data_IF_837660047754
#
_entry.id   IF_837660047754
#
_cell.length_a   1.000
_cell.length_b   1.000
_cell.length_c   1.000
_cell.angle_alpha   90.00
_cell.angle_beta   90.00
_cell.angle_gamma   90.00
#
_symmetry.space_group_name_H-M   'P 1'
#
loop_
_entity.id
_entity.type
_entity.pdbx_description
1 polymer ?
#
# COMPACT_ATOMS: atom_id res chain seq x y z
N UNK A 1 -21.50 27.06 6.35
CA UNK A 1 -20.37 26.38 6.48
C UNK A 1 -20.45 25.27 5.65
N UNK A 2 -19.50 24.94 4.58
CA UNK A 2 -19.95 23.80 3.78
C UNK A 2 -18.83 22.59 4.84
N UNK A 3 -19.26 21.43 5.01
CA UNK A 3 -18.45 20.30 5.58
C UNK A 3 -17.51 19.65 4.75
N UNK A 4 -15.80 19.50 5.35
CA UNK A 4 -15.33 19.01 4.29
C UNK A 4 -15.30 17.31 4.12
N UNK A 5 -16.28 16.55 4.54
CA UNK A 5 -16.96 14.97 4.81
C UNK A 5 -18.02 14.77 3.65
N UNK A 6 -18.17 15.43 3.11
CA UNK A 6 -19.06 14.95 1.42
C UNK A 6 -18.20 14.67 0.63
N UNK A 7 -17.75 13.55 0.71
CA UNK A 7 -16.46 12.95 -0.67
C UNK A 7 -17.28 12.66 -1.83
N UNK A 8 -17.05 13.70 -2.98
CA UNK A 8 -17.58 13.29 -4.20
C UNK A 8 -16.25 13.26 -5.10
N UNK A 9 -16.37 12.28 -5.85
CA UNK A 9 -14.81 11.56 -6.40
C UNK A 9 -15.77 11.54 -8.27
N UNK A 10 -16.67 11.88 -8.67
CA UNK A 10 -17.36 11.92 -9.85
C UNK A 10 -16.83 12.59 -10.78
N UNK A 11 -17.01 11.71 -12.05
CA UNK A 11 -15.39 12.18 -12.98
C UNK A 11 -14.04 11.84 -12.97
N UNK A 12 -13.52 11.35 -11.48
CA UNK A 12 -12.35 10.81 -11.34
C UNK A 12 -12.23 9.96 -11.89
N UNK A 13 -11.24 9.91 -12.36
CA UNK A 13 -9.89 8.54 -12.47
C UNK A 13 -9.15 8.26 -11.78
N UNK A 14 -8.94 7.24 -10.91
CA UNK A 14 -8.17 6.00 -9.77
C UNK A 14 -7.54 5.38 -10.78
N UNK A 15 -6.20 5.13 -10.41
CA UNK A 15 -5.57 3.82 -10.69
C UNK A 15 -5.25 3.39 -9.48
N UNK A 16 -5.14 1.80 -8.94
CA UNK A 16 -4.82 1.10 -7.82
C UNK A 16 -4.21 0.14 -8.14
N UNK A 17 -2.67 0.02 -7.85
CA UNK A 17 -1.95 -1.27 -8.40
C UNK A 17 -1.91 -2.03 -7.19
N UNK A 18 -1.96 -3.36 -6.93
CA UNK A 18 -2.06 -4.63 -6.26
C UNK A 18 -3.45 -4.79 -5.96
N UNK A 19 -4.47 -4.10 -7.13
CA UNK A 19 -5.83 -4.38 -6.25
C UNK A 19 -6.64 -5.66 -6.00
N UNK A 20 -5.93 -6.55 -6.61
CA UNK A 20 -6.57 -8.08 -6.33
C UNK A 20 -6.11 -8.57 -4.94
N UNK A 21 -5.55 -7.24 -4.16
CA UNK A 21 -5.21 -7.32 -2.44
C UNK A 21 -5.85 -7.34 -1.62
N UNK A 22 -5.79 -7.60 -0.32
CA UNK A 22 -7.07 -7.77 0.34
C UNK A 22 -7.22 -6.05 0.57
N UNK A 23 -5.94 -5.23 0.83
CA UNK A 23 -6.43 -4.23 0.97
C UNK A 23 -6.81 -3.17 0.10
N UNK A 24 -6.20 -3.20 -0.97
CA UNK A 24 -6.45 -2.27 -2.05
C UNK A 24 -7.86 -3.22 -2.91
N UNK A 25 -8.53 -3.85 -2.82
CA UNK A 25 -9.76 -4.31 -3.03
C UNK A 25 -10.19 -3.13 -2.25
N UNK A 26 -10.62 -3.43 -0.86
CA UNK A 26 -11.35 -2.64 -0.67
C UNK A 26 -11.42 -0.89 -0.36
N UNK A 27 -10.04 -0.54 -1.01
CA UNK A 27 -9.44 0.90 -0.92
C UNK A 27 -10.05 0.96 -2.80
N UNK A 28 -10.07 0.53 -3.65
CA UNK A 28 -10.91 0.38 -5.25
C UNK A 28 -12.64 0.41 -4.90
N UNK A 29 -13.22 -0.38 -4.07
CA UNK A 29 -14.65 -0.27 -3.49
C UNK A 29 -15.12 0.91 -2.93
N UNK A 30 -14.49 1.59 -1.95
CA UNK A 30 -14.60 3.01 -1.33
C UNK A 30 -14.35 4.09 -2.41
N UNK A 31 -13.32 3.76 -3.51
CA UNK A 31 -13.45 5.05 -4.06
C UNK A 31 -14.20 4.92 -5.76
N UNK A 32 -14.71 3.92 -5.79
CA UNK A 32 -15.78 3.55 -6.42
C UNK A 32 -17.38 4.04 -6.21
N UNK A 33 -17.56 3.45 -4.46
CA UNK A 33 -18.33 3.75 -3.76
C UNK A 33 -18.31 5.59 -3.75
N UNK A 34 -17.65 6.65 -3.84
CA UNK A 34 -17.59 8.05 -3.73
C UNK A 34 -17.64 8.37 -5.22
N UNK A 35 -18.12 7.44 -6.40
CA UNK A 35 -18.09 8.25 -7.75
C UNK A 35 -17.11 7.99 -8.70
N UNK A 36 -15.81 7.48 -8.30
CA UNK A 36 -14.75 7.40 -8.93
C UNK A 36 -14.62 6.21 -9.93
N UNK A 37 -14.32 6.28 -11.55
CA UNK A 37 -13.66 5.20 -12.15
C UNK A 37 -12.39 5.02 -11.96
N UNK A 38 -12.63 3.39 -11.55
CA UNK A 38 -11.16 2.62 -10.89
C UNK A 38 -10.76 2.07 -11.99
N UNK A 39 -9.16 2.16 -12.37
CA UNK A 39 -8.51 1.27 -12.85
C UNK A 39 -7.66 -0.02 -11.66
N UNK A 40 -7.74 -0.94 -11.79
CA UNK A 40 -7.19 -2.07 -11.20
C UNK A 40 -6.45 -2.71 -12.02
N UNK A 41 -5.07 -2.77 -11.36
CA UNK A 41 -3.79 -2.97 -12.12
C UNK A 41 -3.11 -4.05 -11.04
N UNK A 42 -3.30 -5.31 -11.53
CA UNK A 42 -2.95 -6.85 -10.52
C UNK A 42 -2.44 -7.10 -11.23
N UNK A 43 -1.28 -8.14 -11.36
CA UNK A 43 -0.58 -9.22 -11.92
C UNK A 43 -1.45 -10.55 -12.29
N UNK A 44 -1.89 -10.52 -11.16
CA UNK A 44 -3.30 -12.09 -10.95
C UNK A 44 -4.37 -11.01 -11.61
N UNK A 45 -4.90 -11.25 -12.50
CA UNK A 45 -5.75 -11.12 -13.58
C UNK A 45 -7.02 -11.55 -12.77
N UNK A 46 -7.07 -12.92 -12.23
CA UNK A 46 -8.83 -13.72 -11.98
C UNK A 46 -9.08 -12.35 -10.16
N UNK A 47 -8.02 -12.16 -9.61
CA UNK A 47 -8.13 -11.30 -8.76
C UNK A 47 -9.00 -10.14 -8.58
N UNK A 48 -7.83 -9.28 -9.98
CA UNK A 48 -8.41 -8.01 -10.24
C UNK A 48 -10.11 -7.87 -11.27
N UNK A 49 -10.03 -8.97 -11.67
CA UNK A 49 -11.82 -9.21 -12.25
C UNK A 49 -12.88 -9.33 -11.09
N UNK A 50 -12.26 -10.54 -10.18
CA UNK A 50 -13.64 -10.94 -9.37
C UNK A 50 -13.49 -9.09 -8.81
N UNK A 51 -12.84 -8.55 -7.92
CA UNK A 51 -12.81 -7.33 -7.83
C UNK A 51 -13.79 -5.90 -8.80
N UNK A 52 -13.40 -5.81 -9.93
CA UNK A 52 -14.11 -5.37 -10.89
C UNK A 52 -15.39 -5.37 -11.02
N UNK A 53 -15.61 -6.73 -11.17
CA UNK A 53 -16.99 -7.48 -11.13
C UNK A 53 -17.75 -6.97 -9.74
N UNK A 54 -17.06 -6.79 -9.08
CA UNK A 54 -17.88 -6.55 -7.35
C UNK A 54 -18.56 -5.26 -7.16
N UNK A 55 -17.69 -4.28 -7.76
CA UNK A 55 -17.43 -2.51 -8.25
C UNK A 55 -18.79 -2.35 -9.42
N UNK A 56 -18.90 -3.15 -10.66
CA UNK A 56 -19.49 -3.28 -11.59
C UNK A 56 -19.19 -1.79 -12.46
N UNK A 57 -19.78 -1.25 -13.36
CA UNK A 57 -19.41 -0.06 -14.65
C UNK A 57 -18.49 0.72 -13.99
N UNK A 58 -17.90 0.86 -12.93
CA UNK A 58 -16.87 1.92 -12.26
C UNK A 58 -15.91 1.17 -12.66
N UNK A 59 -15.50 -0.07 -12.71
CA UNK A 59 -14.53 -0.32 -12.78
C UNK A 59 -13.70 -1.47 -13.98
N UNK A 60 -12.74 -1.12 -13.60
CA UNK A 60 -11.85 -2.00 -15.00
C UNK A 60 -10.80 -2.71 -14.80
N UNK A 61 -10.57 -4.13 -14.22
CA UNK A 61 -9.30 -4.46 -14.19
C UNK A 61 -8.62 -5.00 -15.88
N UNK A 62 -6.93 -4.62 -15.28
CA UNK A 62 -6.03 -4.53 -16.42
C UNK A 62 -5.05 -5.17 -16.09
N UNK A 63 -4.49 -6.87 -16.37
CA UNK A 63 -3.78 -7.04 -15.95
C UNK A 63 -2.28 -6.69 -16.05
N UNK A 64 -1.60 -6.43 -15.30
CA UNK A 64 -0.22 -5.74 -15.20
C UNK A 64 1.02 -6.01 -14.37
N UNK A 65 1.53 -6.16 -14.91
CA UNK A 65 3.25 -6.54 -13.94
C UNK A 65 3.73 -5.02 -13.96
N UNK A 66 3.61 -4.51 -12.59
CA UNK A 66 4.62 -3.10 -11.59
C UNK A 66 5.92 -2.99 -12.10
N UNK A 67 6.66 -4.12 -12.09
CA UNK A 67 7.85 -3.88 -12.44
C UNK A 67 8.27 -4.08 -14.01
N UNK A 68 7.11 -4.13 -15.42
CA UNK A 68 7.13 -3.79 -16.93
C UNK A 68 6.88 -2.20 -16.87
N UNK A 69 7.74 -1.62 -17.30
CA UNK A 69 6.78 -0.28 -17.70
C UNK A 69 6.51 -0.47 -19.29
N UNK A 70 6.51 -0.97 -19.91
CA UNK A 70 5.66 -1.64 -21.06
C UNK A 70 4.91 -2.03 -21.01
N UNK A 71 4.16 -2.64 -19.63
CA UNK A 71 2.74 -3.14 -19.48
C UNK A 71 2.15 -2.01 -18.59
N UNK A 72 2.69 -1.02 -17.91
CA UNK A 72 2.12 0.07 -17.42
C UNK A 72 1.66 1.12 -18.35
N UNK A 73 2.11 1.46 -19.32
CA UNK A 73 2.09 2.22 -20.22
C UNK A 73 0.80 1.30 -21.19
N UNK A 74 0.77 0.67 -21.52
CA UNK A 74 -0.14 -0.06 -22.34
C UNK A 74 -1.60 -0.01 -21.25
N UNK A 75 -1.26 -0.41 -19.76
CA UNK A 75 -2.52 -0.11 -19.22
C UNK A 75 -3.21 1.38 -19.21
N UNK A 76 -2.01 2.52 -19.22
CA UNK A 76 -2.23 3.80 -19.07
C UNK A 76 -3.35 4.34 -20.84
N UNK A 77 -3.10 3.55 -21.95
CA UNK A 77 -3.55 3.28 -23.26
C UNK A 77 -4.90 3.20 -22.72
N UNK A 78 -5.38 2.33 -21.95
CA UNK A 78 -6.34 1.40 -22.11
C UNK A 78 -7.26 2.03 -21.18
N UNK A 79 -6.84 3.10 -19.96
CA UNK A 79 -7.34 3.56 -19.33
C UNK A 79 -7.69 5.38 -20.10
N UNK A 80 -6.96 5.80 -21.00
CA UNK A 80 -7.00 6.89 -21.67
C UNK A 80 -8.28 6.61 -22.68
N UNK A 81 -8.18 5.44 -23.23
CA UNK A 81 -9.28 5.67 -24.59
C UNK A 81 -10.33 5.06 -23.54
N UNK A 82 -11.02 4.61 -22.79
CA UNK A 82 -12.40 4.34 -21.99
C UNK A 82 -12.32 5.47 -21.39
N UNK A 83 -11.92 6.37 -20.34
CA UNK A 83 -11.68 7.26 -19.06
C UNK A 83 -11.12 8.47 -19.23
N UNK A 84 -10.26 8.68 -19.83
CA UNK A 84 -9.85 9.63 -20.17
C UNK A 84 -8.42 9.63 -19.06
N UNK A 85 -7.70 11.26 -18.60
CA UNK A 85 -6.52 11.04 -17.73
C UNK A 85 -6.76 10.78 -16.64
N UNK A 86 -5.91 10.09 -16.11
CA UNK A 86 -5.55 9.58 -14.43
C UNK A 86 -5.38 10.82 -13.53
N UNK A 87 -6.60 10.86 -12.16
CA UNK A 87 -6.42 12.32 -11.36
C UNK A 87 -6.07 11.15 -10.31
N UNK A 88 -6.25 10.18 -9.82
CA UNK A 88 -5.57 9.44 -8.67
C UNK A 88 -4.79 8.58 -8.48
N UNK A 89 -3.94 7.89 -8.38
CA UNK A 89 -2.47 6.92 -8.23
C UNK A 89 -2.60 6.49 -6.98
N UNK A 90 -2.82 5.46 -6.57
CA UNK A 90 -2.79 4.58 -5.25
C UNK A 90 -1.91 3.50 -5.61
N UNK A 91 -0.46 4.00 -5.41
CA UNK A 91 0.77 2.41 -5.07
C UNK A 91 0.51 1.90 -4.02
N UNK A 92 0.05 0.50 -4.44
CA UNK A 92 -0.48 -0.64 -3.70
C UNK A 92 0.17 -1.71 -3.69
N UNK A 93 0.67 -1.69 -4.47
CA UNK A 93 1.85 -3.25 -5.12
C UNK A 93 3.02 -3.35 -4.01
N UNK A 94 2.76 -4.24 -3.46
CA UNK A 94 4.10 -4.86 -2.38
C UNK A 94 4.15 -5.78 -1.60
N UNK A 95 4.98 -5.92 -0.86
CA UNK A 95 5.10 -7.83 -0.59
C UNK A 95 6.10 -7.94 0.53
N UNK A 96 6.32 -8.75 1.03
CA UNK A 96 7.39 -9.70 1.52
C UNK A 96 8.05 -10.80 1.08
N UNK A 97 8.88 -11.16 0.91
CA UNK A 97 9.73 -12.47 0.75
C UNK A 97 10.08 -13.82 1.55
N UNK A 98 9.88 -14.78 1.66
CA UNK A 98 10.69 -15.83 2.51
C UNK A 98 12.32 -16.04 2.71
N UNK A 99 12.91 -15.87 1.26
CA UNK A 99 14.15 -15.56 1.06
C UNK A 99 14.70 -14.16 1.59
N UNK A 100 14.30 -13.55 2.30
CA UNK A 100 14.39 -12.27 2.37
C UNK A 100 13.75 -12.29 3.84
N UNK A 101 13.58 -12.84 4.75
CA UNK A 101 13.33 -13.47 5.92
C UNK A 101 13.93 -14.25 7.03
N UNK A 102 14.27 -13.43 8.15
CA UNK A 102 14.96 -14.29 9.61
C UNK A 102 14.15 -15.34 9.62
N UNK A 103 14.85 -16.38 10.11
CA UNK A 103 13.41 -17.25 12.10
C UNK A 103 14.25 -16.86 13.20
N UNK A 104 14.88 -16.53 12.96
CA UNK A 104 15.31 -15.87 14.46
C UNK A 104 15.21 -14.37 14.11
N UNK A 105 14.33 -13.31 16.03
CA UNK A 105 14.48 -12.25 15.98
C UNK A 105 15.97 -11.83 16.60
N UNK A 106 16.02 -11.82 17.05
CA UNK A 106 17.62 -11.43 17.73
C UNK A 106 19.27 -12.91 17.17
N UNK A 107 20.37 -11.87 16.98
CA UNK A 107 21.14 -12.81 16.87
C UNK A 107 21.73 -12.95 17.98
N UNK A 108 22.86 -14.57 18.20
CA UNK A 108 23.19 -14.92 18.84
C UNK A 108 24.39 -15.73 18.88
N UNK A 109 25.36 -15.38 19.89
CA UNK A 109 26.47 -16.13 19.58
C UNK A 109 26.58 -18.17 19.82
N UNK A 110 25.22 -18.19 20.26
CA UNK A 110 24.63 -19.81 19.73
C UNK A 110 23.65 -20.09 19.25
N UNK A 111 23.49 -19.24 18.38
CA UNK A 111 22.38 -19.34 17.12
C UNK A 111 22.54 -20.71 16.77
N UNK A 112 21.77 -21.84 16.45
CA UNK A 112 21.34 -23.16 16.03
C UNK A 112 21.80 -22.98 14.51
N UNK A 113 22.77 -23.71 14.17
CA UNK A 113 23.11 -23.63 12.50
C UNK A 113 22.14 -23.40 11.49
N UNK A 114 20.86 -24.54 11.99
CA UNK A 114 19.56 -24.34 10.87
C UNK A 114 18.96 -23.58 10.74
N UNK A 115 19.02 -22.71 12.15
CA UNK A 115 18.54 -20.95 12.28
C UNK A 115 18.67 -20.27 11.02
N UNK A 116 17.75 -20.06 9.89
CA UNK A 116 17.87 -19.20 8.58
C UNK A 116 18.30 -17.52 9.45
N UNK A 117 19.58 -17.01 9.26
CA UNK A 117 19.72 -15.97 10.21
C UNK A 117 19.56 -14.63 9.32
N UNK A 118 20.24 -13.78 9.63
CA UNK A 118 20.70 -12.24 8.31
C UNK A 118 21.90 -13.25 7.44
N UNK A 119 22.42 -14.23 7.56
CA UNK A 119 23.76 -14.43 7.04
C UNK A 119 23.23 -15.03 5.51
N UNK A 120 21.96 -15.54 5.71
CA UNK A 120 21.27 -16.44 5.40
C UNK A 120 20.19 -16.13 3.91
N UNK A 121 20.52 -14.57 4.13
CA UNK A 121 19.27 -14.54 3.33
C UNK A 121 19.82 -14.33 1.61
N UNK A 122 18.89 -14.30 1.04
CA UNK A 122 19.32 -14.45 -0.27
C UNK A 122 19.18 -13.21 -1.64
N UNK A 123 20.12 -12.85 -2.23
CA UNK A 123 20.28 -11.55 -2.31
C UNK A 123 19.13 -11.06 -3.64
N UNK A 124 18.52 -12.39 -4.11
CA UNK A 124 17.51 -12.44 -5.23
C UNK A 124 16.56 -12.54 -4.25
N UNK A 125 15.91 -12.73 -3.35
CA UNK A 125 15.47 -12.21 -2.39
C UNK A 125 15.21 -10.75 -2.23
N UNK A 126 16.11 -9.98 -1.33
CA UNK A 126 16.30 -9.09 -0.95
C UNK A 126 16.27 -7.85 -2.07
N UNK A 127 16.61 -8.10 -3.63
CA UNK A 127 16.20 -7.72 -4.58
C UNK A 127 14.78 -7.60 -5.10
N UNK A 128 14.03 -8.75 -5.12
CA UNK A 128 12.85 -9.09 -5.23
C UNK A 128 11.66 -8.09 -4.49
N UNK A 129 12.13 -7.61 -2.87
CA UNK A 129 11.39 -7.21 -2.18
C UNK A 129 11.71 -5.66 -2.21
N UNK A 130 12.55 -4.99 -2.35
CA UNK A 130 12.89 -3.27 -3.00
C UNK A 130 12.36 -3.78 -4.52
N UNK A 131 12.16 -4.33 -5.16
CA UNK A 131 11.64 -4.31 -6.52
C UNK A 131 10.12 -3.89 -6.54
N UNK A 132 10.08 -5.19 -5.54
CA UNK A 132 7.98 -4.92 -5.71
C UNK A 132 7.43 -3.91 -5.26
N UNK A 133 8.25 -3.36 -3.64
CA UNK A 133 7.60 -2.43 -2.80
C UNK A 133 8.22 -0.75 -3.36
N UNK A 134 9.39 -0.49 -4.14
CA UNK A 134 10.19 0.62 -4.38
C UNK A 134 10.18 0.53 -6.02
N UNK A 135 10.75 -0.13 -6.71
CA UNK A 135 10.80 0.48 -8.19
C UNK A 135 9.36 0.25 -8.70
N UNK A 136 8.44 -0.80 -8.47
CA UNK A 136 7.15 -0.48 -8.95
C UNK A 136 6.39 0.58 -8.77
N UNK A 137 6.71 1.84 -7.22
CA UNK A 137 6.20 2.50 -7.16
C UNK A 137 6.57 3.82 -8.10
N UNK A 138 8.45 3.93 -8.24
CA UNK A 138 8.53 4.94 -9.00
C UNK A 138 8.21 4.50 -10.47
N UNK A 139 7.79 3.39 -11.22
CA UNK A 139 7.90 3.58 -12.54
C UNK A 139 6.29 3.07 -12.79
N UNK A 140 5.46 3.02 -11.83
CA UNK A 140 3.71 3.54 -11.96
C UNK A 140 3.59 4.58 -11.77
N UNK A 141 4.42 5.83 -10.72
CA UNK A 141 4.39 7.16 -10.66
C UNK A 141 4.65 7.94 -12.13
N UNK A 142 6.02 7.42 -12.43
CA UNK A 142 6.37 7.97 -13.93
C UNK A 142 5.33 8.07 -14.71
N UNK A 143 4.19 7.13 -15.58
CA UNK A 143 3.66 6.99 -15.81
C UNK A 143 2.01 7.88 -15.93
N UNK A 144 1.85 7.60 -14.25
CA UNK A 144 0.54 7.77 -13.86
C UNK A 144 0.46 9.31 -13.17
N UNK A 145 1.74 9.87 -12.88
CA UNK A 145 1.95 11.34 -12.53
C UNK A 145 1.77 12.48 -13.51
N UNK A 146 2.27 11.98 -15.64
CA UNK A 146 2.40 12.91 -16.57
C UNK A 146 0.92 12.93 -16.37
N UNK A 147 -0.16 12.39 -16.05
CA UNK A 147 -1.54 12.93 -16.55
C UNK A 147 -1.85 14.00 -15.82
N UNK A 148 -0.81 14.28 -14.36
CA UNK A 148 -1.85 15.03 -13.64
C UNK A 148 -0.86 16.45 -13.70
N UNK A 149 0.20 16.19 -14.37
CA UNK A 149 0.74 17.88 -14.53
C UNK A 149 0.40 19.00 -14.85
N UNK A 150 -0.77 19.19 -15.64
CA UNK A 150 -1.36 20.03 -16.35
C UNK A 150 -2.94 20.15 -15.38
N UNK A 151 -3.02 19.37 -14.69
CA UNK A 151 -4.72 19.51 -14.31
C UNK A 151 -4.46 19.51 -12.40
N UNK A 152 -3.36 19.40 -11.76
CA UNK A 152 -3.15 18.59 -10.40
C UNK A 152 -3.65 16.87 -10.49
N UNK A 153 -3.47 16.40 -8.87
CA UNK A 153 -3.79 15.10 -8.88
C UNK A 153 -3.15 14.64 -7.61
N UNK A 154 -3.85 13.43 -7.44
CA UNK A 154 -3.32 12.84 -5.81
C UNK A 154 -2.41 11.65 -6.02
N UNK A 155 -1.38 11.33 -5.21
CA UNK A 155 -0.98 10.00 -5.65
C UNK A 155 -0.60 9.86 -3.57
N UNK A 156 -0.85 8.91 -3.33
CA UNK A 156 -1.46 7.55 -2.45
C UNK A 156 -0.17 6.86 -2.25
N UNK A 157 0.47 6.43 -1.49
CA UNK A 157 1.85 5.42 -1.18
C UNK A 157 1.08 4.51 -0.49
N UNK A 158 1.31 3.30 -0.35
CA UNK A 158 1.04 2.37 0.98
C UNK A 158 2.56 2.14 1.38
N UNK A 159 2.92 2.57 2.58
CA UNK A 159 3.85 2.21 3.72
C UNK A 159 3.58 1.44 4.49
N UNK A 160 3.85 1.35 5.42
CA UNK A 160 4.15 0.48 6.80
C UNK A 160 4.36 0.98 8.10
N UNK A 161 3.74 0.43 9.46
CA UNK A 161 4.39 0.74 10.51
C UNK A 161 5.70 0.80 10.64
N UNK A 162 6.37 -0.48 9.64
CA UNK A 162 7.41 -0.44 9.65
C UNK A 162 8.79 0.46 8.71
N UNK A 163 7.87 1.29 8.67
CA UNK A 163 8.69 2.25 8.11
C UNK A 163 9.46 3.21 9.59
N UNK A 164 8.52 2.87 10.39
CA UNK A 164 9.01 3.94 11.48
C UNK A 164 9.75 3.20 12.64
N UNK A 165 9.35 1.75 12.62
CA UNK A 165 9.76 1.03 13.83
C UNK A 165 10.05 -0.43 12.95
N UNK A 166 11.20 -1.33 12.38
CA UNK A 166 11.17 -2.18 11.59
C UNK A 166 11.19 -3.03 12.61
N UNK A 167 10.48 -4.13 11.69
CA UNK A 167 9.47 -5.57 13.01
C UNK A 167 11.12 -6.32 12.33
N UNK A 168 11.60 -7.20 13.68
CA UNK A 168 12.13 -8.24 13.34
C UNK A 168 12.07 -9.07 12.65
N UNK A 169 12.94 -9.53 12.10
CA UNK A 169 13.09 -11.07 10.65
C UNK A 169 12.68 -10.55 9.51
N UNK A 170 12.14 -9.04 9.15
CA UNK A 170 11.60 -8.90 7.87
C UNK A 170 13.03 -7.42 7.52
N UNK A 171 13.95 -7.60 7.53
CA UNK A 171 14.96 -6.28 7.40
C UNK A 171 14.93 -5.60 5.95
N UNK A 172 14.81 -6.38 5.22
CA UNK A 172 14.24 -5.97 3.37
C UNK A 172 13.29 -5.08 3.45
N UNK A 173 11.96 -5.49 4.04
CA UNK A 173 10.67 -5.25 3.71
C UNK A 173 10.44 -3.73 4.70
N UNK A 174 11.10 -3.90 5.65
CA UNK A 174 11.00 -2.42 6.98
C UNK A 174 12.03 -1.35 5.77
N UNK A 175 12.89 -1.68 5.68
CA UNK A 175 14.27 -0.74 4.43
C UNK A 175 13.13 -0.32 3.47
N UNK A 176 12.51 -0.90 2.84
CA UNK A 176 11.35 -1.10 1.53
C UNK A 176 10.49 0.16 2.05
N UNK A 177 10.06 -0.21 3.14
CA UNK A 177 8.63 0.78 3.43
C UNK A 177 9.35 2.25 3.95
N UNK A 178 10.24 1.84 4.80
CA UNK A 178 10.77 3.13 4.50
C UNK A 178 11.27 4.33 3.64
N UNK A 179 11.65 3.53 2.70
CA UNK A 179 12.21 3.98 1.42
C UNK A 179 11.03 4.98 0.64
N UNK A 180 9.76 3.87 0.94
CA UNK A 180 8.35 4.67 0.26
C UNK A 180 8.00 5.77 0.89
N UNK A 181 8.21 5.99 2.41
CA UNK A 181 7.68 7.30 2.81
C UNK A 181 8.73 8.34 2.77
N UNK A 182 9.86 7.91 2.22
CA UNK A 182 10.68 9.15 1.90
C UNK A 182 10.28 9.53 0.40
N UNK A 183 10.79 8.80 -0.28
CA UNK A 183 9.80 8.89 -1.89
C UNK A 183 8.70 9.37 -1.86
N UNK A 184 7.62 9.74 -1.18
CA UNK A 184 6.42 10.21 -0.75
C UNK A 184 6.69 11.61 -0.26
N UNK A 185 7.31 11.97 0.30
CA UNK A 185 8.45 13.26 0.66
C UNK A 185 8.44 13.79 -0.79
N UNK A 186 9.23 13.29 -1.21
CA UNK A 186 10.30 13.33 -2.12
C UNK A 186 9.05 13.93 -3.38
N UNK A 187 8.89 13.16 -3.49
CA UNK A 187 7.10 13.67 -5.08
C UNK A 187 6.67 14.51 -4.51
N UNK A 188 5.89 14.94 -3.08
CA UNK A 188 5.08 15.99 -2.36
C UNK A 188 6.02 17.34 -2.54
N UNK A 189 7.55 17.33 -2.49
CA UNK A 189 8.08 18.52 -3.05
C UNK A 189 8.24 18.86 -4.22
N UNK A 190 8.72 18.05 -5.15
CA UNK A 190 9.09 17.82 -6.71
C UNK A 190 7.61 17.80 -7.12
N UNK A 191 6.46 17.37 -6.98
CA UNK A 191 5.08 17.80 -7.91
C UNK A 191 3.96 18.78 -7.19
N UNK A 192 4.15 19.13 -6.22
CA UNK A 192 3.98 20.80 -5.63
C UNK A 192 3.59 22.24 -6.58
N UNK A 193 4.59 22.62 -7.44
CA UNK A 193 4.10 23.64 -8.35
C UNK A 193 2.84 22.90 -9.11
N UNK A 194 3.02 21.49 -9.66
CA UNK A 194 1.98 21.30 -10.56
C UNK A 194 0.35 21.07 -9.61
N UNK A 195 0.25 21.68 -8.72
CA UNK A 195 -0.85 21.24 -7.90
C UNK A 195 -1.44 19.30 -7.54
N UNK A 196 -0.22 18.49 -7.60
CA UNK A 196 -0.41 17.12 -7.12
C UNK A 196 0.15 17.14 -5.62
N UNK A 197 -0.99 16.51 -5.09
CA UNK A 197 -0.39 15.83 -3.56
C UNK A 197 0.15 14.62 -3.69
N UNK A 198 0.95 14.17 -2.65
CA UNK A 198 1.79 12.87 -2.38
C UNK A 198 1.28 12.86 -1.25
N UNK A 199 0.86 11.87 -0.43
CA UNK A 199 0.96 11.07 0.56
C UNK A 199 1.20 9.83 0.86
N UNK A 200 1.26 9.26 1.89
CA UNK A 200 1.15 7.76 2.34
C UNK A 200 0.34 7.24 3.37
N UNK A 201 -0.15 6.15 3.33
CA UNK A 201 -0.95 5.47 4.72
C UNK A 201 0.17 4.14 5.18
N UNK A 202 0.65 4.60 6.47
CA UNK A 202 0.76 3.35 6.89
C UNK A 202 0.18 2.51 7.83
N UNK A 203 -0.85 1.27 7.34
CA UNK A 203 -1.00 0.39 8.12
C UNK A 203 -0.37 -0.39 9.26
N UNK A 204 -1.27 -0.37 10.50
CA UNK A 204 -0.15 -1.44 10.65
C UNK A 204 -0.74 -2.98 10.75
N UNK A 205 -1.29 -3.94 11.94
CA UNK A 205 -1.03 -5.14 11.82
C UNK A 205 -3.09 -5.57 11.69
N UNK A 206 -3.01 -5.63 10.08
CA UNK A 206 -4.13 -6.27 9.62
C UNK A 206 -4.29 -7.78 8.75
N UNK A 207 -5.10 -8.47 9.43
CA UNK A 207 -5.10 -9.74 8.94
C UNK A 207 -5.35 -10.05 7.30
N UNK A 208 -4.78 -10.58 6.73
CA UNK A 208 -4.62 -10.42 5.16
C UNK A 208 -4.40 -12.39 5.05
N UNK A 209 -5.31 -12.88 4.13
CA UNK A 209 -4.22 -14.45 3.28
C UNK A 209 -2.84 -14.46 3.51
N UNK A 210 -2.13 -13.32 3.16
CA UNK A 210 -0.69 -13.61 3.13
C UNK A 210 -0.07 -13.69 4.76
N UNK A 211 -0.55 -13.06 5.59
CA UNK A 211 -0.26 -13.31 6.77
C UNK A 211 -0.54 -14.19 7.79
N UNK A 212 -2.40 -14.52 7.67
CA UNK A 212 -2.87 -15.29 8.48
C UNK A 212 -2.08 -16.91 8.61
N UNK A 213 -1.96 -17.58 8.05
CA UNK A 213 -0.97 -18.95 8.50
C UNK A 213 0.15 -18.34 9.55
N UNK A 214 0.68 -16.98 10.12
CA UNK A 214 2.12 -16.35 10.67
C UNK A 214 0.98 -16.26 12.17
N UNK A 215 -0.37 -15.88 11.73
CA UNK A 215 -0.81 -15.34 12.91
C UNK A 215 -1.64 -16.30 13.52
N UNK A 216 -2.59 -17.21 12.93
CA UNK A 216 -3.07 -18.20 13.66
C UNK A 216 -2.47 -19.60 13.04
N UNK A 217 -3.13 -20.39 14.07
CA UNK A 217 -2.75 -21.88 13.60
C UNK A 217 -4.22 -22.57 12.95
N UNK A 218 -4.13 -23.49 12.50
CA UNK A 218 -4.93 -24.14 11.72
C UNK A 218 -6.25 -24.55 12.58
N UNK A 219 -6.36 -24.64 13.88
CA UNK A 219 -7.68 -24.48 14.44
C UNK A 219 -8.05 -22.97 14.89
N UNK A 220 -7.22 -22.35 14.34
CA UNK A 220 -7.98 -20.67 14.61
C UNK A 220 -7.33 -19.86 15.80
N UNK A 221 -6.47 -21.04 16.78
CA UNK A 221 -5.83 -20.13 17.82
C UNK A 221 -4.41 -18.97 17.32
N UNK A 222 -4.64 -17.73 18.16
CA UNK A 222 -3.70 -17.07 18.22
C UNK A 222 -1.99 -18.16 18.23
N UNK A 223 -1.57 -17.38 17.09
CA UNK A 223 0.07 -17.73 17.76
C UNK A 223 0.94 -16.97 18.49
N UNK A 224 2.18 -17.38 18.77
CA UNK A 224 2.84 -16.84 20.05
C UNK A 224 3.36 -15.23 19.39
N UNK A 225 3.24 -15.06 18.05
CA UNK A 225 3.90 -13.97 17.24
C UNK A 225 2.42 -12.83 17.69
N UNK A 226 1.33 -13.51 17.39
CA UNK A 226 0.02 -12.49 17.42
C UNK A 226 0.00 -11.96 19.40
N UNK A 227 0.21 -12.84 20.19
CA UNK A 227 0.25 -12.47 21.05
C UNK A 227 1.36 -11.54 21.57
N UNK A 228 2.68 -11.34 21.01
CA UNK A 228 3.32 -9.98 20.89
C UNK A 228 3.08 -8.70 19.84
N UNK A 229 2.30 -8.99 18.75
CA UNK A 229 1.55 -8.15 18.15
C UNK A 229 0.53 -7.22 19.25
N UNK A 230 -0.07 -8.31 19.74
CA UNK A 230 -1.56 -7.53 20.23
C UNK A 230 -0.96 -6.85 21.70
N UNK A 231 0.34 -7.14 22.46
CA UNK A 231 0.64 -6.68 22.84
C UNK A 231 1.90 -5.44 22.89
N UNK A 232 1.86 -5.15 22.02
CA UNK A 232 2.69 -4.36 21.55
C UNK A 232 1.51 -3.12 20.77
N UNK A 233 0.29 -3.10 20.53
CA UNK A 233 -0.88 -2.36 19.92
C UNK A 233 -1.52 -1.84 21.26
N UNK A 234 -1.32 -0.99 21.82
CA UNK A 234 -2.08 -0.27 22.62
C UNK A 234 -4.22 -0.63 22.46
N UNK A 235 -4.28 -0.17 21.25
CA UNK A 235 -6.03 -1.19 20.88
C UNK A 235 -6.17 -2.20 21.38
N UNK A 236 -5.04 -3.22 21.44
CA UNK A 236 -5.53 -4.92 21.53
C UNK A 236 -6.03 -5.14 20.47
N UNK A 237 -6.25 -4.68 19.17
CA UNK A 237 -6.72 -5.81 18.36
C UNK A 237 -5.84 -5.65 16.96
N UNK A 238 -6.14 -6.30 16.01
CA UNK A 238 -6.22 -6.47 14.97
C UNK A 238 -6.80 -4.86 13.84
N UNK A 239 -6.07 -4.68 13.06
CA UNK A 239 -7.12 -3.05 12.40
C UNK A 239 -8.07 -4.35 11.21
N UNK A 240 -9.16 -3.79 11.32
CA UNK A 240 -10.29 -4.12 10.17
C UNK A 240 -9.85 -3.26 8.66
N UNK A 241 -9.97 -3.65 7.53
CA UNK A 241 -9.77 -3.04 6.51
C UNK A 241 -10.22 -1.67 6.04
N UNK A 242 -11.80 -1.80 7.13
CA UNK A 242 -12.94 -0.31 6.98
C UNK A 242 -11.88 0.27 7.58
N UNK A 243 -11.30 -0.07 8.78
CA UNK A 243 -10.12 1.17 9.80
C UNK A 243 -9.34 1.91 8.94
N UNK A 244 -8.87 1.67 7.49
CA UNK A 244 -8.19 2.44 6.53
C UNK A 244 -9.20 3.23 5.78
N UNK A 245 -10.34 3.12 5.91
CA UNK A 245 -11.21 3.63 4.46
C UNK A 245 -11.36 5.02 4.80
N UNK A 246 -11.34 5.76 5.91
CA UNK A 246 -11.74 6.91 6.39
C UNK A 246 -10.52 7.58 5.78
N UNK A 247 -9.25 7.08 6.17
CA UNK A 247 -7.76 7.49 6.04
C UNK A 247 -7.53 8.07 5.01
N UNK A 248 -7.88 7.12 3.94
CA UNK A 248 -7.82 7.22 2.65
C UNK A 248 -9.06 7.76 1.91
N UNK A 249 -10.26 8.34 2.02
CA UNK A 249 -11.01 9.24 1.62
C UNK A 249 -10.73 10.62 2.03
N UNK A 250 -10.64 10.91 3.66
CA UNK A 250 -9.90 12.26 3.85
C UNK A 250 -8.46 12.64 2.77
N UNK A 251 -7.68 11.66 2.41
CA UNK A 251 -6.62 11.97 1.66
C UNK A 251 -6.71 12.08 0.69
N UNK A 252 -7.95 11.43 -0.47
CA UNK A 252 -8.56 11.57 -1.35
C UNK A 252 -9.52 12.79 -1.47
N UNK A 253 -9.82 13.57 -0.96
CA UNK A 253 -11.07 14.86 -1.33
C UNK A 253 -9.75 16.29 -0.99
N UNK A 254 -9.71 17.04 -2.17
CA UNK A 254 -9.00 17.97 -1.93
C UNK A 254 -9.70 19.35 -1.18
N UNK A 255 -10.67 19.17 -1.01
CA UNK A 255 -11.54 20.15 -0.32
C UNK A 255 -11.14 19.83 1.48
N UNK A 256 -10.88 18.96 1.72
CA UNK A 256 -10.61 18.12 3.20
C UNK A 256 -9.34 17.86 3.42
N UNK A 257 -8.65 17.20 2.60
CA UNK A 257 -7.01 17.74 3.01
C UNK A 257 -6.19 18.50 1.55
N UNK A 258 -6.87 19.64 1.16
CA UNK A 258 -6.02 19.84 -0.13
C UNK A 258 -4.63 20.88 0.83
N UNK A 259 -4.52 21.05 1.76
CA UNK A 259 -2.85 21.51 1.81
C UNK A 259 -2.60 20.62 2.85
N UNK A 260 -2.76 19.27 2.38
CA UNK A 260 -1.88 18.58 3.07
C UNK A 260 -1.45 17.53 1.96
N UNK A 261 -0.06 17.01 2.01
CA UNK A 261 1.02 16.83 1.25
C UNK A 261 2.43 16.43 2.44
N UNK A 262 3.20 15.13 1.49
CA UNK A 262 4.12 14.48 2.11
C UNK A 262 4.10 14.03 3.71
N UNK A 263 2.94 14.00 3.65
CA UNK A 263 2.77 13.08 5.14
C UNK A 263 2.43 11.57 5.27
N UNK A 264 3.20 10.90 6.08
CA UNK A 264 2.67 9.40 6.13
C UNK A 264 1.90 8.98 7.56
N UNK A 265 0.86 8.67 7.28
CA UNK A 265 -0.33 8.46 8.72
C UNK A 265 -0.10 7.18 8.50
N UNK A 266 0.04 6.73 10.12
CA UNK A 266 -0.34 5.63 11.37
C UNK A 266 -1.68 5.47 10.86
N UNK A 267 -2.35 3.95 10.67
CA UNK A 267 -3.43 3.56 10.73
C UNK A 267 -2.97 2.22 11.37
N UNK A 268 -2.39 1.76 12.69
CA UNK A 268 -2.10 0.79 13.36
C UNK A 268 -2.16 0.40 15.00
N UNK A 269 -3.35 1.35 15.10
CA UNK A 269 -3.90 1.20 16.58
C UNK A 269 -2.95 1.59 17.90
N UNK A 270 -2.00 2.40 16.91
CA UNK A 270 -1.22 3.05 18.48
C UNK A 270 0.12 2.30 18.91
N UNK A 271 0.35 0.99 17.59
CA UNK A 271 1.48 0.21 17.71
C UNK A 271 2.74 1.57 17.18
N UNK A 272 2.82 2.13 16.26
CA UNK A 272 3.69 3.26 16.05
C UNK A 272 4.19 4.18 17.66
N UNK A 273 3.59 4.69 18.45
CA UNK A 273 3.25 5.26 19.40
C UNK A 273 3.86 5.14 20.57
N UNK A 274 3.23 3.23 20.81
CA UNK A 274 4.01 2.87 22.17
C UNK A 274 5.32 2.44 22.46
N UNK A 275 5.76 3.36 23.28
CA UNK A 275 7.12 2.98 23.59
C UNK A 275 7.50 1.76 24.64
N UNK A 276 6.88 0.98 24.87
CA UNK A 276 7.36 -0.20 25.50
C UNK A 276 6.45 -0.58 27.07
N UNK A 277 6.22 0.43 27.62
CA UNK A 277 6.22 1.13 28.92
C UNK A 277 5.10 1.96 29.42
#
# INVERSE_FOLDING_TARGET
MKLPFQIDLNGKVAVVTGAGGVLMSEFAKALAACGARVALLDINAEAAEAVASDIGENALAIPTNCLDKGEIAKAAEIIHAKWGKVNFLINGAGGNNPRATCDNEYMTPDLPDEVKSFFDLQEDGLRFVFDLNITSAFLVTQVFAADMVETGGNIINISSMNAYHPLTKIPAYSAAKAGISNFTEWLAVHFAPCGIRCNAIAPGFFVTNQNRALLFREDGTPTPRTGKILAATPMNRFGDVSDLIGTLLWLSSDEASGFVTGITVPVDGGFNAYSGV
#
